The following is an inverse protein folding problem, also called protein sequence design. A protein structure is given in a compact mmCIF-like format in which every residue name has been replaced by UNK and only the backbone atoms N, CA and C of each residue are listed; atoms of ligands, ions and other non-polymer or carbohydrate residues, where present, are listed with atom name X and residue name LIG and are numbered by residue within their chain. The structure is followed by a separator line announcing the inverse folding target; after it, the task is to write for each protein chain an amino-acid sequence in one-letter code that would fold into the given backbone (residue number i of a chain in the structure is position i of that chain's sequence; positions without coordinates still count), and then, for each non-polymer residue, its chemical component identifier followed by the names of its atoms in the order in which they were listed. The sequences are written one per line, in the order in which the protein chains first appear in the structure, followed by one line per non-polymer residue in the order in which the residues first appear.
data_IF_995016570240
#
_entry.id   IF_995016570240
#
_cell.length_a   1.000
_cell.length_b   1.000
_cell.length_c   1.000
_cell.angle_alpha   90.00
_cell.angle_beta   90.00
_cell.angle_gamma   90.00
#
_symmetry.space_group_name_H-M   'P 1'
#
loop_
_entity.id
_entity.type
_entity.pdbx_description
1 polymer ?
#
# COMPACT_ATOMS: atom_id res chain seq x y z
N UNK A 1 18.09 -13.66 27.61
CA UNK A 1 18.96 -12.64 26.85
C UNK A 1 18.88 -11.17 27.83
N UNK A 2 20.25 -10.47 28.06
CA UNK A 2 20.19 -9.47 28.80
C UNK A 2 19.51 -8.36 27.72
N UNK A 3 18.47 -7.00 29.01
CA UNK A 3 17.96 -6.04 28.36
C UNK A 3 18.28 -5.73 27.17
N UNK A 4 19.42 -5.23 27.09
CA UNK A 4 19.98 -4.20 25.78
C UNK A 4 20.23 -4.80 24.73
N UNK A 5 20.65 -6.50 24.71
CA UNK A 5 20.56 -7.18 23.59
C UNK A 5 19.51 -7.25 22.93
N UNK A 6 18.14 -7.27 23.67
CA UNK A 6 16.62 -7.63 22.89
C UNK A 6 16.64 -6.22 22.54
N UNK A 7 16.90 -5.35 23.17
CA UNK A 7 16.72 -3.83 22.35
C UNK A 7 17.56 -3.67 21.14
N UNK A 8 18.39 -3.84 21.74
CA UNK A 8 19.26 -3.91 20.19
C UNK A 8 18.83 -4.61 18.99
N UNK A 9 18.39 -6.04 19.54
CA UNK A 9 17.91 -6.53 18.27
C UNK A 9 16.57 -5.96 17.31
N UNK A 10 15.48 -5.28 18.25
CA UNK A 10 14.19 -4.60 17.85
C UNK A 10 14.59 -3.20 17.53
N UNK A 11 15.60 -2.82 17.41
CA UNK A 11 16.45 -1.54 17.50
C UNK A 11 16.63 -2.00 15.20
N UNK A 12 17.38 -3.06 15.44
CA UNK A 12 18.01 -4.02 13.92
C UNK A 12 16.47 -3.94 12.83
N UNK A 13 15.43 -4.96 13.65
CA UNK A 13 14.21 -4.86 13.37
C UNK A 13 13.66 -3.75 12.45
N UNK A 14 13.86 -3.06 13.40
CA UNK A 14 12.88 -1.55 12.94
C UNK A 14 13.50 -1.26 12.09
N UNK A 15 14.93 -1.00 11.87
CA UNK A 15 15.48 -0.08 10.88
C UNK A 15 15.37 -1.32 9.74
N UNK A 16 15.48 -2.46 9.01
CA UNK A 16 15.18 -3.62 8.73
C UNK A 16 13.42 -3.13 8.12
N UNK A 17 12.45 -2.48 8.67
CA UNK A 17 11.08 -2.86 8.75
C UNK A 17 10.49 -1.33 8.08
N UNK A 18 11.47 -0.46 8.18
CA UNK A 18 11.70 0.94 8.18
C UNK A 18 12.03 1.07 5.98
N UNK A 19 13.47 0.23 6.25
CA UNK A 19 13.41 0.06 4.77
C UNK A 19 12.59 -0.75 3.98
N UNK A 20 12.02 -1.79 4.16
CA UNK A 20 11.23 -2.32 3.61
C UNK A 20 10.08 -1.74 3.11
N UNK A 21 9.41 -0.67 4.33
CA UNK A 21 8.36 0.07 4.37
C UNK A 21 8.84 1.36 2.95
N UNK A 22 9.84 1.70 3.10
CA UNK A 22 10.03 2.65 2.71
C UNK A 22 9.96 2.18 0.75
N UNK A 23 10.75 0.94 0.79
CA UNK A 23 10.78 0.27 -0.96
C UNK A 23 9.18 -0.21 -1.46
N UNK A 24 8.38 -0.43 -0.26
CA UNK A 24 6.84 -0.18 -0.64
C UNK A 24 5.87 1.33 -0.88
N UNK A 25 6.48 1.92 -0.53
CA UNK A 25 5.97 3.13 -0.70
C UNK A 25 6.09 3.89 -2.01
N UNK A 26 7.77 3.38 -2.44
CA UNK A 26 8.15 3.85 -3.59
C UNK A 26 7.82 2.56 -4.53
N UNK A 27 7.72 1.28 -4.82
CA UNK A 27 6.58 0.12 -5.70
C UNK A 27 5.23 0.78 -5.66
N UNK A 28 4.60 1.46 -4.32
CA UNK A 28 3.08 1.71 -4.06
C UNK A 28 3.16 2.99 -5.22
N UNK A 29 3.71 3.89 -5.56
CA UNK A 29 3.54 4.65 -6.63
C UNK A 29 4.46 4.43 -8.04
N UNK A 30 5.11 3.52 -8.47
CA UNK A 30 6.12 2.94 -9.14
C UNK A 30 5.50 2.62 -10.95
N UNK A 31 4.95 3.29 -11.63
CA UNK A 31 5.31 2.94 -12.99
C UNK A 31 4.92 1.40 -13.44
N UNK A 32 3.74 0.36 -13.44
CA UNK A 32 3.52 -0.45 -13.47
C UNK A 32 4.80 -1.64 -14.72
N UNK A 33 5.48 -0.62 -15.90
CA UNK A 33 6.71 -1.17 -16.49
C UNK A 33 7.93 -1.05 -15.46
N UNK A 34 7.93 -0.67 -14.38
CA UNK A 34 9.59 -0.99 -13.76
C UNK A 34 9.35 -2.01 -12.36
N UNK A 35 7.55 -2.71 -12.15
CA UNK A 35 7.73 -3.69 -11.94
C UNK A 35 8.26 -3.84 -9.78
N UNK A 36 8.06 -5.10 -9.33
CA UNK A 36 8.87 -5.26 -7.92
C UNK A 36 9.77 -6.09 -8.30
N UNK A 37 11.20 -5.91 -7.90
CA UNK A 37 12.15 -7.00 -8.07
C UNK A 37 11.51 -8.38 -7.58
N UNK A 38 10.26 -8.30 -7.26
CA UNK A 38 10.02 -9.25 -6.40
C UNK A 38 8.58 -10.27 -6.92
N UNK A 39 8.18 -9.53 -8.34
CA UNK A 39 7.03 -9.90 -9.30
C UNK A 39 7.75 -11.36 -9.60
N UNK A 40 7.10 -12.40 -9.30
CA UNK A 40 7.32 -13.62 -9.73
C UNK A 40 6.26 -14.83 -10.54
N UNK A 41 5.29 -13.73 -10.78
CA UNK A 41 4.08 -14.07 -11.93
C UNK A 41 3.01 -13.43 -11.08
N UNK A 42 1.61 -14.08 -11.58
CA UNK A 42 0.09 -13.43 -10.50
C UNK A 42 -0.14 -13.69 -9.41
N UNK A 43 0.87 -15.58 -8.73
CA UNK A 43 0.07 -15.62 -6.98
C UNK A 43 1.30 -15.37 -6.48
N UNK A 44 2.41 -14.84 -6.99
CA UNK A 44 3.60 -13.82 -6.34
C UNK A 44 3.76 -12.33 -6.72
N UNK A 45 2.87 -11.70 -6.29
CA UNK A 45 3.94 -10.58 -7.15
C UNK A 45 3.91 -9.25 -5.50
N UNK A 46 4.35 -8.33 -5.46
CA UNK A 46 4.50 -7.35 -4.31
C UNK A 46 3.60 -6.18 -5.23
N UNK A 47 3.69 -5.79 -6.20
CA UNK A 47 3.34 -4.87 -7.23
C UNK A 47 1.66 -5.02 -6.99
N UNK A 48 1.01 -6.15 -7.50
CA UNK A 48 -0.24 -6.51 -7.15
C UNK A 48 -1.05 -6.13 -6.25
N UNK A 49 -0.52 -6.83 -4.66
CA UNK A 49 -0.48 -6.45 -3.47
C UNK A 49 -0.76 -4.92 -3.31
N UNK A 50 0.68 -3.96 -3.43
CA UNK A 50 0.65 -2.49 -3.00
C UNK A 50 0.46 -1.77 -4.05
N UNK A 51 -0.68 -2.18 -4.95
CA UNK A 51 -1.30 -1.19 -5.64
C UNK A 51 -2.83 -1.57 -5.83
N UNK A 52 -3.32 -2.63 -4.45
CA UNK A 52 -4.58 -2.93 -4.62
C UNK A 52 -4.77 -2.20 -4.05
N UNK A 53 -6.46 -2.21 -3.95
CA UNK A 53 -7.79 -1.15 -3.03
C UNK A 53 -7.25 -1.41 -1.64
N UNK A 54 -6.83 -2.41 -0.74
CA UNK A 54 -5.98 -2.58 0.58
C UNK A 54 -4.82 -1.99 0.72
N UNK A 55 -4.28 -1.40 -0.09
CA UNK A 55 -2.93 -1.03 -0.08
C UNK A 55 -3.11 0.63 0.42
N UNK A 56 -4.33 1.19 0.53
CA UNK A 56 -4.71 2.36 0.80
C UNK A 56 -5.60 2.37 2.24
N UNK A 57 -5.87 3.11 2.91
CA UNK A 57 -6.80 3.62 4.06
C UNK A 57 -7.08 5.17 3.94
N UNK A 58 -8.29 5.41 3.84
CA UNK A 58 -8.68 6.85 3.47
C UNK A 58 -7.80 7.54 2.29
N UNK A 59 -6.86 7.01 1.24
CA UNK A 59 -6.49 7.24 0.27
C UNK A 59 -4.55 7.48 0.87
N UNK A 60 -4.47 6.96 1.94
CA UNK A 60 -3.02 6.98 2.73
C UNK A 60 -2.27 5.58 2.32
N UNK A 61 -1.64 5.32 1.66
CA UNK A 61 -0.67 3.95 1.38
C UNK A 61 -0.43 3.35 3.06
N UNK A 62 -0.80 2.31 3.27
CA UNK A 62 -0.28 1.38 4.71
C UNK A 62 1.08 1.27 4.42
N UNK A 63 1.83 1.00 3.28
CA UNK A 63 3.08 1.13 3.55
C UNK A 63 4.01 2.16 4.51
N UNK A 64 2.96 4.01 4.05
CA UNK A 64 3.31 4.73 5.13
C UNK A 64 2.91 4.52 6.37
N UNK A 65 2.13 4.11 6.83
CA UNK A 65 1.77 4.03 8.09
C UNK A 65 2.46 2.30 9.03
N UNK A 66 2.73 1.55 8.17
CA UNK A 66 4.14 0.76 8.68
C UNK A 66 5.08 1.76 8.75
N UNK A 67 5.74 2.33 7.85
CA UNK A 67 7.58 3.42 8.13
C UNK A 67 6.47 3.79 9.30
N UNK A 68 5.82 4.61 9.52
CA UNK A 68 5.28 5.52 10.82
C UNK A 68 5.91 4.33 12.03
N UNK A 69 4.71 3.52 11.78
CA UNK A 69 5.32 2.35 13.10
C UNK A 69 6.68 1.75 13.30
N UNK A 70 7.37 1.47 12.71
CA UNK A 70 8.59 1.32 12.68
C UNK A 70 9.73 2.16 13.13
N UNK A 71 9.47 3.70 12.79
CA UNK A 71 9.84 4.77 13.01
C UNK A 71 9.58 5.07 14.24
N UNK A 72 8.70 4.74 15.38
CA UNK A 72 7.89 5.13 16.65
C UNK A 72 8.90 3.76 17.29
N UNK A 73 8.68 2.63 17.08
CA UNK A 73 9.17 1.33 17.42
C UNK A 73 10.76 1.45 17.75
N UNK A 74 11.59 1.99 16.70
CA UNK A 74 12.97 2.68 16.86
C UNK A 74 12.78 3.31 17.54
N UNK A 75 12.38 4.58 17.73
CA UNK A 75 12.46 5.91 18.68
C UNK A 75 12.38 5.39 20.39
N UNK A 76 10.92 4.01 20.81
CA UNK A 76 10.76 3.67 21.72
C UNK A 76 11.92 2.87 22.38
N UNK A 77 12.63 2.13 21.12
CA UNK A 77 13.53 1.04 21.73
C UNK A 77 14.79 1.83 22.17
N UNK A 78 14.93 2.53 21.57
CA UNK A 78 16.49 3.72 21.92
C UNK A 78 16.24 4.06 23.14
N UNK A 79 15.14 4.55 23.12
CA UNK A 79 14.58 5.45 24.98
C UNK A 79 14.79 4.15 25.60
N UNK A 80 13.83 3.17 25.36
CA UNK A 80 14.07 2.08 26.00
C UNK A 80 15.36 1.51 26.53
N UNK A 81 16.81 1.58 26.08
CA UNK A 81 18.09 1.27 27.04
C UNK A 81 18.27 2.27 28.65
N UNK A 82 17.40 3.05 28.17
CA UNK A 82 17.04 3.64 30.02
C UNK A 82 16.72 3.13 31.01
N UNK A 83 16.69 3.31 32.53
CA UNK A 83 15.85 3.03 33.63
C UNK A 83 14.26 3.22 33.88
N UNK A 84 13.69 4.01 32.54
CA UNK A 84 12.20 4.35 32.96
C UNK A 84 11.62 2.62 32.00
N UNK A 85 10.64 2.04 32.99
CA UNK A 85 9.86 1.22 33.03
C UNK A 85 8.89 1.09 31.59
N UNK A 86 8.43 2.58 31.57
CA UNK A 86 7.40 2.69 30.87
C UNK A 86 7.87 2.69 29.27
N UNK A 87 8.95 2.77 29.17
CA UNK A 87 9.54 2.46 27.54
C UNK A 87 9.14 1.04 27.26
N UNK A 88 9.02 0.29 28.26
CA UNK A 88 8.92 -1.59 27.54
C UNK A 88 7.51 -1.55 28.02
N UNK A 89 6.77 -1.26 28.60
CA UNK A 89 5.21 -1.63 28.59
C UNK A 89 4.84 -0.87 27.30
N UNK A 90 5.35 0.50 26.72
CA UNK A 90 4.59 1.19 25.55
C UNK A 90 5.15 -0.02 24.75
N UNK A 91 6.53 -0.20 24.56
CA UNK A 91 7.13 -1.39 23.27
C UNK A 91 5.76 -2.60 23.34
N UNK A 92 5.60 -3.55 24.09
CA UNK A 92 4.89 -4.06 23.75
C UNK A 92 3.42 -4.11 23.33
N UNK A 93 2.88 -3.00 23.80
CA UNK A 93 1.30 -2.64 23.77
C UNK A 93 1.64 -2.18 21.93
N UNK A 94 2.86 -1.36 21.54
CA UNK A 94 2.89 -0.81 19.98
C UNK A 94 2.77 -2.23 18.97
N UNK A 95 3.53 -3.44 19.93
CA UNK A 95 3.65 -4.36 18.96
C UNK A 95 2.28 -5.17 19.26
N UNK A 96 1.77 -5.33 20.13
CA UNK A 96 0.28 -5.64 20.09
C UNK A 96 -0.59 -5.06 19.20
N UNK A 97 -1.20 -3.55 18.98
CA UNK A 97 -1.53 -2.78 18.02
C UNK A 97 -0.85 -3.10 16.68
N UNK A 98 0.76 -3.44 16.49
CA UNK A 98 0.74 -3.91 15.28
C UNK A 98 0.37 -5.31 14.35
N UNK A 99 -0.21 -6.29 15.51
CA UNK A 99 -0.88 -7.47 15.22
C UNK A 99 -1.89 -7.37 14.56
N UNK A 100 -2.74 -6.22 14.41
CA UNK A 100 -3.87 -5.81 13.63
C UNK A 100 -3.57 -5.70 11.85
N UNK A 101 -2.46 -4.89 11.91
CA UNK A 101 -1.98 -4.47 10.69
C UNK A 101 -1.59 -5.93 9.75
N UNK A 102 -1.01 -7.05 10.42
CA UNK A 102 -1.06 -8.24 10.20
C UNK A 102 -1.84 -8.95 9.57
N UNK A 103 -2.72 -8.85 10.58
CA UNK A 103 -4.51 -9.58 10.29
C UNK A 103 -5.08 -8.64 9.08
N UNK A 104 -4.69 -7.44 9.11
CA UNK A 104 -5.54 -6.71 7.82
C UNK A 104 -4.62 -7.19 6.53
N UNK A 105 -3.41 -6.65 6.55
CA UNK A 105 -2.76 -7.75 5.40
C UNK A 105 -2.93 -8.73 4.77
N UNK A 106 -2.87 -9.76 5.98
CA UNK A 106 -2.90 -11.35 5.21
C UNK A 106 -4.11 -11.40 4.53
N UNK A 107 -5.31 -10.61 5.34
CA UNK A 107 -7.03 -11.07 4.86
C UNK A 107 -6.62 -10.37 3.08
N UNK A 108 -6.43 -9.11 3.00
CA UNK A 108 -6.29 -9.23 1.78
C UNK A 108 -5.28 -9.86 1.09
N UNK A 109 -4.39 -10.28 0.95
CA UNK A 109 -3.43 -11.52 0.47
C UNK A 109 -4.42 -12.73 0.23
N UNK A 110 -5.31 -12.88 1.06
CA UNK A 110 -6.11 -14.53 0.76
C UNK A 110 -7.11 -13.64 -0.47
N UNK A 111 -7.72 -12.33 -0.07
CA UNK A 111 -8.74 -12.00 -0.70
C UNK A 111 -8.26 -11.71 -2.57
N UNK A 112 -7.14 -11.13 -2.83
CA UNK A 112 -6.33 -10.99 -3.78
C UNK A 112 -5.61 -12.25 -3.74
N UNK A 113 -5.95 -13.66 -3.68
CA UNK A 113 -4.90 -14.58 -4.08
C UNK A 113 -3.38 -14.62 -4.49
N UNK A 114 -2.78 -13.58 -4.31
CA UNK A 114 -1.43 -13.11 -4.27
C UNK A 114 -0.95 -12.93 -3.41
N UNK A 115 0.45 -13.31 -3.04
CA UNK A 115 1.19 -13.22 -1.57
C UNK A 115 2.63 -11.97 -1.78
N UNK A 116 2.48 -11.10 -1.12
CA UNK A 116 3.45 -10.38 -1.35
C UNK A 116 4.83 -10.44 -0.59
N UNK A 117 5.58 -11.28 -0.71
CA UNK A 117 7.04 -11.45 -0.08
C UNK A 117 7.43 -9.95 0.91
N UNK A 118 7.83 -8.64 0.39
CA UNK A 118 7.89 -7.80 1.36
C UNK A 118 6.92 -7.55 2.42
N UNK A 119 5.73 -7.91 2.32
CA UNK A 119 4.43 -7.42 3.56
C UNK A 119 5.04 -8.67 4.62
N UNK A 120 4.98 -10.03 3.95
CA UNK A 120 5.68 -11.54 4.79
C UNK A 120 6.72 -11.08 5.54
N UNK A 121 7.86 -10.21 4.94
CA UNK A 121 8.95 -9.73 6.00
C UNK A 121 8.62 -8.91 7.41
N UNK A 122 7.50 -8.04 6.45
CA UNK A 122 6.95 -7.10 7.91
C UNK A 122 6.22 -7.82 8.93
N UNK A 123 5.42 -8.69 8.21
CA UNK A 123 4.60 -9.96 9.42
C UNK A 123 5.75 -10.87 9.88
N UNK A 124 6.70 -11.40 9.45
CA UNK A 124 7.86 -12.00 10.49
C UNK A 124 8.41 -10.73 11.33
N UNK A 125 8.60 -9.64 11.01
CA UNK A 125 9.41 -8.50 11.59
C UNK A 125 8.52 -8.19 12.83
N UNK A 126 7.07 -8.01 12.79
CA UNK A 126 6.23 -7.75 13.83
C UNK A 126 6.18 -8.73 14.95
N UNK A 127 5.84 -10.20 14.37
CA UNK A 127 5.63 -10.95 15.08
C UNK A 127 6.89 -11.94 15.84
N UNK A 128 7.97 -10.98 15.32
CA UNK A 128 9.37 -11.34 15.73
C UNK A 128 9.41 -9.96 16.96
N UNK A 129 9.12 -8.87 16.91
CA UNK A 129 9.34 -7.77 17.91
C UNK A 129 8.07 -7.89 19.13
N UNK A 130 7.24 -8.62 18.67
CA UNK A 130 6.11 -8.99 19.64
C UNK A 130 6.46 -10.12 20.62
N UNK A 131 7.04 -10.77 20.74
CA UNK A 131 8.03 -11.74 21.09
C UNK A 131 9.04 -11.51 21.84
N UNK A 132 9.99 -10.57 21.29
CA UNK A 132 10.95 -10.27 21.77
C UNK A 132 10.64 -8.92 22.70
N UNK A 133 9.31 -8.45 22.19
CA UNK A 133 8.76 -7.59 23.41
C UNK A 133 8.26 -8.22 24.52
N UNK A 134 7.65 -9.05 24.55
CA UNK A 134 6.61 -9.86 26.09
C UNK A 134 8.01 -10.68 26.38
N UNK A 135 9.12 -11.25 25.66
CA UNK A 135 10.07 -11.41 26.35
C UNK A 135 11.06 -10.30 27.41
N UNK A 136 10.81 -8.94 27.29
CA UNK A 136 11.33 -8.03 27.75
C UNK A 136 10.34 -7.90 28.50
N UNK A 137 9.12 -7.47 28.42
CA UNK A 137 7.92 -7.15 29.80
C UNK A 137 8.21 -8.02 30.75
N UNK A 138 8.44 -9.82 29.98
CA UNK A 138 8.43 -10.60 31.25
C UNK A 138 9.87 -10.61 32.48
N UNK A 139 10.90 -9.82 31.94
CA UNK A 139 12.21 -9.79 33.16
C UNK A 139 11.96 -8.10 33.67
N UNK A 140 11.10 -7.90 33.37
CA UNK A 140 10.62 -6.32 34.04
C UNK A 140 10.49 -6.33 35.29
N UNK A 141 11.28 -6.29 36.13
CA UNK A 141 10.76 -6.43 37.60
C UNK A 141 9.65 -5.35 38.38
N UNK A 142 9.95 -3.81 37.83
CA UNK A 142 8.45 -3.22 37.90
C UNK A 142 7.67 -2.79 36.90
N UNK A 143 6.36 -3.39 36.86
CA UNK A 143 5.45 -3.54 36.01
C UNK A 143 4.50 -2.29 36.19
N UNK A 144 4.26 -1.35 35.35
CA UNK A 144 3.32 0.10 34.98
C UNK A 144 2.18 -0.16 34.09
N UNK A 145 1.25 0.01 34.76
CA UNK A 145 -0.03 0.53 34.16
C UNK A 145 0.11 1.47 32.26
N UNK A 146 -0.81 0.36 31.60
CA UNK A 146 -1.07 1.47 30.83
C UNK A 146 -1.22 3.66 30.71
N UNK A 147 -2.04 3.49 31.87
CA UNK A 147 -1.98 4.66 32.02
C UNK A 147 -0.95 5.71 32.95
N UNK A 148 -0.52 5.25 33.74
CA UNK A 148 0.41 5.65 33.69
C UNK A 148 2.03 5.97 32.76
N UNK A 149 1.47 4.66 31.81
CA UNK A 149 2.48 4.52 30.72
C UNK A 149 2.26 5.78 29.65
N UNK A 150 0.58 5.86 29.19
CA UNK A 150 0.58 7.29 28.37
C UNK A 150 1.04 8.48 29.12
N UNK A 151 0.66 8.49 30.51
CA UNK A 151 1.15 9.67 31.21
C UNK A 151 2.79 10.00 31.50
N UNK A 152 3.18 9.16 31.04
CA UNK A 152 4.82 8.88 31.34
C UNK A 152 5.55 9.62 30.11
N UNK A 153 4.73 9.14 29.13
CA UNK A 153 4.96 9.09 27.41
C UNK A 153 3.93 10.09 26.81
N UNK A 154 3.30 11.27 27.50
CA UNK A 154 2.68 12.28 26.51
C UNK A 154 2.97 12.78 25.49
N UNK A 155 4.38 13.49 25.27
CA UNK A 155 4.67 13.66 23.77
C UNK A 155 5.14 12.46 23.22
N UNK A 156 5.46 11.37 23.30
CA UNK A 156 5.46 10.61 22.86
C UNK A 156 3.65 10.20 21.70
N UNK A 157 2.37 10.14 22.42
CA UNK A 157 1.50 9.60 22.21
C UNK A 157 0.96 11.10 21.06
N UNK A 158 1.32 12.67 21.98
CA UNK A 158 0.97 13.87 20.96
C UNK A 158 1.88 13.28 19.07
N UNK A 159 3.13 13.17 19.43
CA UNK A 159 3.56 12.26 18.06
C UNK A 159 3.43 11.57 17.63
N UNK A 160 2.64 10.40 18.05
CA UNK A 160 2.29 9.17 16.94
C UNK A 160 1.07 10.22 16.73
N UNK A 161 0.16 10.64 17.40
CA UNK A 161 -1.31 11.27 16.75
C UNK A 161 -1.23 12.39 15.57
N UNK A 162 0.31 13.23 15.65
CA UNK A 162 0.48 14.38 14.90
C UNK A 162 0.89 13.28 13.47
N UNK A 163 1.77 12.12 13.64
CA UNK A 163 2.23 11.45 12.62
C UNK A 163 1.06 10.76 11.63
N UNK A 164 0.42 10.47 12.38
CA UNK A 164 -0.80 9.87 11.60
C UNK A 164 -1.98 10.10 11.27
N UNK A 165 -2.24 11.77 11.85
CA UNK A 165 -3.04 12.42 11.42
C UNK A 165 -2.88 13.76 10.50
N UNK A 166 -1.60 14.29 9.98
CA UNK A 166 -1.11 14.70 9.22
C UNK A 166 -1.27 14.33 7.54
N UNK A 167 -0.61 13.06 7.83
CA UNK A 167 -0.69 12.42 6.08
C UNK A 167 -2.69 12.32 6.21
N UNK A 168 -3.19 11.73 7.00
CA UNK A 168 -4.56 11.95 6.69
C UNK A 168 -5.31 12.91 5.74
N UNK A 169 -4.96 14.28 7.20
CA UNK A 169 -5.57 15.36 6.81
C UNK A 169 -4.58 15.75 4.96
N UNK A 170 -3.39 15.62 4.89
CA UNK A 170 -2.80 15.80 4.09
C UNK A 170 -3.64 15.13 2.58
N UNK A 171 -3.80 14.00 2.45
CA UNK A 171 -4.25 12.94 1.22
C UNK A 171 -5.91 13.34 1.22
N UNK A 172 -6.39 13.11 2.24
CA UNK A 172 -7.59 13.77 2.05
C UNK A 172 -8.46 14.94 1.37
N UNK A 173 -7.76 15.91 2.33
CA UNK A 173 -7.51 17.55 1.57
C UNK A 173 -7.35 17.28 0.22
N UNK A 174 -6.43 16.93 -0.74
CA UNK A 174 -5.65 16.84 -1.90
C UNK A 174 -6.76 15.80 -2.38
N UNK A 175 -7.61 15.26 -2.15
CA UNK A 175 -8.82 14.05 -2.25
C UNK A 175 -10.14 15.21 -2.88
N UNK A 176 -9.79 15.52 -3.75
CA UNK A 176 -11.69 16.64 -3.90
C UNK A 176 -12.39 15.39 -4.36
N UNK A 177 -13.52 15.65 -3.91
CA UNK A 177 -14.86 14.59 -4.18
C UNK A 177 -15.41 14.94 -5.37
N UNK A 178 -15.80 13.41 -6.04
CA UNK A 178 -16.45 13.87 -7.01
C UNK A 178 -16.20 14.51 -8.35
N UNK A 179 -14.65 14.44 -8.90
CA UNK A 179 -14.69 15.44 -10.36
C UNK A 179 -15.43 15.00 -10.87
N UNK A 180 -16.31 15.37 -11.49
CA UNK A 180 -16.97 14.68 -12.42
C UNK A 180 -16.21 14.43 -13.77
N UNK A 181 -15.80 13.48 -14.49
CA UNK A 181 -15.04 12.92 -15.15
C UNK A 181 -15.80 12.41 -16.31
N UNK A 182 -17.06 13.15 -16.71
CA UNK A 182 -17.76 12.28 -17.41
C UNK A 182 -17.34 12.81 -18.99
N UNK A 183 -17.37 13.66 -19.55
CA UNK A 183 -16.83 14.66 -20.73
C UNK A 183 -15.32 14.05 -21.05
N UNK A 184 -14.55 13.58 -19.48
CA UNK A 184 -13.21 13.26 -20.89
C UNK A 184 -13.41 11.76 -20.78
N UNK A 185 -14.33 10.92 -19.62
CA UNK A 185 -14.48 9.36 -20.16
C UNK A 185 -15.23 8.91 -21.32
N UNK A 186 -16.40 9.76 -21.79
CA UNK A 186 -17.05 9.83 -23.03
C UNK A 186 -15.89 9.58 -24.06
N UNK A 187 -15.14 11.24 -23.94
CA UNK A 187 -14.53 12.01 -25.12
C UNK A 187 -13.16 10.39 -25.32
N UNK A 188 -12.72 9.91 -24.60
CA UNK A 188 -11.75 8.60 -24.76
C UNK A 188 -12.40 7.65 -25.55
N UNK A 189 -13.59 7.08 -24.88
CA UNK A 189 -14.29 5.96 -26.18
C UNK A 189 -14.70 6.54 -27.21
N UNK A 190 -15.09 7.79 -27.74
CA UNK A 190 -15.43 8.52 -28.61
C UNK A 190 -14.03 8.77 -29.63
N UNK A 191 -12.82 8.69 -28.85
CA UNK A 191 -11.76 9.01 -29.79
C UNK A 191 -11.16 7.72 -30.00
N UNK A 192 -12.01 6.47 -29.29
CA UNK A 192 -10.82 5.10 -29.74
C UNK A 192 -10.17 4.88 -28.75
N UNK A 193 -9.79 5.36 -27.37
CA UNK A 193 -9.10 4.79 -26.65
C UNK A 193 -9.75 4.12 -25.79
N UNK A 194 -9.01 2.39 -25.56
CA UNK A 194 -9.40 1.40 -24.78
C UNK A 194 -8.50 0.98 -23.91
N UNK A 195 -8.98 1.12 -22.40
CA UNK A 195 -8.45 0.46 -21.31
C UNK A 195 -8.22 -1.52 -21.46
N UNK A 196 -7.03 -1.95 -21.58
CA UNK A 196 -6.99 -3.13 -21.61
C UNK A 196 -6.53 -3.67 -19.86
N UNK A 197 -7.54 -4.06 -19.19
CA UNK A 197 -7.49 -3.74 -18.01
C UNK A 197 -7.77 -5.40 -17.15
N UNK A 198 -7.90 -5.74 -15.87
CA UNK A 198 -7.86 -6.95 -15.35
C UNK A 198 -8.55 -6.26 -14.18
N UNK A 199 -9.95 -7.03 -13.04
CA UNK A 199 -10.36 -7.29 -12.14
C UNK A 199 -9.84 -7.70 -11.00
N UNK A 200 -8.35 -8.35 -11.00
CA UNK A 200 -7.17 -8.36 -10.36
C UNK A 200 -6.59 -7.41 -10.39
N UNK A 201 -5.89 -7.04 -11.32
CA UNK A 201 -4.81 -5.56 -11.08
C UNK A 201 -5.70 -4.73 -10.36
N UNK A 202 -4.66 -4.42 -9.20
CA UNK A 202 -4.96 -3.15 -8.20
C UNK A 202 -4.59 -1.68 -8.97
N UNK A 203 -3.70 -1.45 -9.89
CA UNK A 203 -3.50 -0.23 -10.78
C UNK A 203 -4.67 -0.16 -11.74
N UNK A 204 -5.46 -1.20 -12.27
CA UNK A 204 -6.97 -0.84 -12.94
C UNK A 204 -7.89 -0.71 -11.92
N UNK A 205 -8.31 -1.09 -10.67
CA UNK A 205 -8.94 -0.68 -9.62
C UNK A 205 -8.54 0.71 -9.14
N UNK A 206 -7.67 1.01 -9.17
CA UNK A 206 -6.61 2.23 -8.89
C UNK A 206 -7.42 3.08 -10.03
N UNK A 207 -7.39 3.19 -11.48
CA UNK A 207 -7.75 3.50 -11.94
C UNK A 207 -9.28 3.96 -12.23
N UNK A 208 -9.82 2.67 -12.46
CA UNK A 208 -11.59 3.14 -11.40
C UNK A 208 -11.84 4.06 -11.04
N UNK A 209 -11.16 3.85 -9.33
CA UNK A 209 -11.16 5.12 -8.71
C UNK A 209 -10.95 6.22 -8.74
N UNK A 210 -10.14 6.60 -9.70
CA UNK A 210 -9.62 7.45 -10.04
C UNK A 210 -10.95 8.34 -10.75
N UNK A 211 -11.69 7.53 -11.82
CA UNK A 211 -12.66 7.93 -12.20
C UNK A 211 -14.08 8.05 -12.07
N UNK A 212 -14.09 7.42 -10.63
CA UNK A 212 -15.38 7.08 -9.67
C UNK A 212 -16.70 6.61 -10.76
N UNK A 213 -17.77 7.13 -10.67
CA UNK A 213 -19.12 6.83 -11.27
C UNK A 213 -18.85 7.19 -13.10
N UNK A 214 -17.58 8.23 -13.57
CA UNK A 214 -17.56 8.11 -14.72
C UNK A 214 -16.71 7.30 -15.69
N UNK A 215 -16.34 6.08 -14.74
CA UNK A 215 -15.40 5.00 -15.37
C UNK A 215 -16.46 4.13 -16.11
N UNK A 216 -18.08 4.27 -15.85
CA UNK A 216 -18.99 3.57 -16.77
C UNK A 216 -19.18 4.14 -18.39
N UNK A 217 -18.33 5.10 -18.59
CA UNK A 217 -18.54 5.74 -19.40
C UNK A 217 -16.71 5.36 -20.77
N UNK A 218 -15.26 4.63 -19.67
CA UNK A 218 -14.13 4.50 -20.36
C UNK A 218 -14.84 3.49 -21.03
N UNK A 219 -14.18 2.59 -22.28
CA UNK A 219 -14.59 1.97 -22.87
C UNK A 219 -13.00 0.37 -22.06
N UNK A 220 -13.10 -0.51 -21.38
CA UNK A 220 -12.54 -1.68 -21.03
C UNK A 220 -12.94 -2.53 -21.27
N UNK A 221 -11.18 -3.62 -21.48
CA UNK A 221 -11.52 -4.78 -21.68
C UNK A 221 -11.16 -5.72 -20.89
N UNK A 222 -11.56 -6.96 -20.29
CA UNK A 222 -11.10 -7.64 -19.07
C UNK A 222 -10.53 -8.71 -19.78
N UNK A 223 -9.07 -8.94 -19.63
CA UNK A 223 -8.10 -9.50 -20.32
C UNK A 223 -8.10 -11.02 -18.84
N UNK A 224 -8.20 -11.28 -17.73
CA UNK A 224 -8.44 -11.90 -17.09
C UNK A 224 -9.44 -13.27 -17.23
N UNK A 225 -9.04 -14.26 -17.45
CA UNK A 225 -10.00 -15.80 -18.09
C UNK A 225 -11.34 -15.68 -16.70
N UNK A 226 -11.09 -15.42 -15.62
CA UNK A 226 -12.10 -15.92 -14.40
C UNK A 226 -12.84 -14.42 -14.27
N UNK A 227 -12.49 -12.90 -14.61
CA UNK A 227 -13.18 -11.86 -14.82
C UNK A 227 -14.80 -12.12 -15.52
N UNK A 228 -15.54 -11.39 -15.68
CA UNK A 228 -16.93 -11.33 -16.35
C UNK A 228 -16.62 -10.20 -17.72
N UNK A 229 -17.46 -11.60 -18.16
CA UNK A 229 -17.19 -11.09 -19.98
C UNK A 229 -15.29 -11.14 -20.27
N UNK A 230 -14.65 -11.56 -19.37
CA UNK A 230 -13.77 -11.63 -20.28
C UNK A 230 -13.10 -12.25 -21.83
N UNK A 231 -12.23 -11.21 -22.33
CA UNK A 231 -12.07 -11.02 -24.43
C UNK A 231 -10.56 -11.53 -23.58
N UNK A 232 -9.96 -12.45 -22.95
CA UNK A 232 -8.51 -13.18 -23.19
C UNK A 232 -8.03 -13.35 -24.28
N UNK A 233 -8.37 -13.81 -25.28
CA UNK A 233 -7.74 -14.23 -26.35
C UNK A 233 -7.89 -12.98 -27.20
N UNK A 234 -8.76 -11.99 -27.50
CA UNK A 234 -8.44 -10.50 -28.02
C UNK A 234 -7.01 -9.58 -27.44
N UNK A 235 -7.15 -9.75 -25.32
CA UNK A 235 -5.85 -9.17 -24.91
C UNK A 235 -4.61 -10.15 -25.52
N UNK A 236 -4.46 -11.44 -25.94
CA UNK A 236 -3.28 -11.98 -26.24
C UNK A 236 -3.18 -11.72 -27.60
N UNK A 237 -4.27 -11.54 -28.15
CA UNK A 237 -4.14 -10.97 -29.79
C UNK A 237 -3.49 -9.64 -30.23
N UNK A 238 -3.75 -9.00 -29.11
CA UNK A 238 -3.28 -7.78 -29.19
C UNK A 238 -1.98 -7.76 -28.39
N UNK A 239 -1.27 -8.46 -28.00
CA UNK A 239 -0.04 -8.88 -27.64
C UNK A 239 0.30 -7.45 -26.10
N UNK A 240 -1.28 -8.06 -25.25
CA UNK A 240 -0.83 -7.65 -23.90
C UNK A 240 -0.15 -7.89 -23.00
N UNK A 241 1.03 -7.44 -22.89
CA UNK A 241 2.03 -7.72 -21.99
C UNK A 241 1.56 -7.78 -19.80
N UNK A 242 0.73 -6.87 -19.96
CA UNK A 242 0.29 -6.28 -18.66
C UNK A 242 -0.79 -5.60 -18.14
N UNK A 243 -1.53 -5.27 -17.36
CA UNK A 243 -2.50 -4.38 -17.36
C UNK A 243 -1.88 -3.46 -16.08
N UNK A 244 -2.80 -2.03 -15.70
CA UNK A 244 -3.69 -1.90 -17.44
C UNK A 244 -2.86 -0.97 -18.37
N UNK A 245 -3.32 -1.52 -19.58
CA UNK A 245 -2.54 -0.79 -20.96
C UNK A 245 -3.64 -0.69 -21.92
N UNK A 246 -3.18 1.05 -21.94
CA UNK A 246 -4.20 2.07 -22.73
C UNK A 246 -3.80 1.95 -24.61
N UNK A 247 -4.83 1.59 -25.13
CA UNK A 247 -4.62 1.51 -26.71
C UNK A 247 -5.48 2.61 -27.18
N UNK A 248 -4.61 3.55 -27.90
CA UNK A 248 -5.49 4.60 -28.94
C UNK A 248 -5.73 3.97 -30.21
N UNK A 249 -7.33 3.06 -30.53
CA UNK A 249 -7.41 3.08 -31.96
C UNK A 249 -8.19 3.92 -32.82
N UNK A 250 -7.44 4.20 -34.01
CA UNK A 250 -8.50 5.12 -35.10
C UNK A 250 -8.46 3.66 -36.13
N UNK A 251 -9.69 3.67 -36.55
CA UNK A 251 -10.09 2.89 -37.59
C UNK A 251 -9.43 1.69 -37.89
N UNK A 252 -9.51 1.17 -36.82
CA UNK A 252 -9.27 -0.44 -36.67
C UNK A 252 -7.47 -0.25 -36.28
N UNK A 253 -6.65 0.53 -36.41
CA UNK A 253 -4.90 0.81 -36.54
C UNK A 253 -4.50 1.47 -35.08
N UNK A 254 -3.81 1.19 -34.45
CA UNK A 254 -3.73 1.14 -33.02
C UNK A 254 -2.81 2.36 -33.35
N UNK A 255 -2.59 3.36 -32.78
CA UNK A 255 -1.73 4.45 -33.31
C UNK A 255 -0.90 4.86 -31.90
N UNK A 256 -1.43 4.64 -30.52
CA UNK A 256 -0.31 4.88 -29.64
C UNK A 256 -0.83 3.81 -28.48
N UNK A 257 -0.12 3.33 -27.95
CA UNK A 257 -0.20 2.23 -26.23
C UNK A 257 1.03 3.35 -25.22
N UNK A 258 0.20 2.81 -24.44
CA UNK A 258 0.58 3.22 -22.88
C UNK A 258 0.70 2.29 -21.99
N UNK A 259 1.80 1.43 -21.61
CA UNK A 259 1.28 0.23 -20.42
C UNK A 259 1.57 1.25 -18.87
N UNK A 260 0.33 0.91 -18.07
CA UNK A 260 0.45 1.46 -17.06
C UNK A 260 -0.73 2.68 -16.78
N UNK A 261 -0.18 3.05 -15.28
CA UNK A 261 -1.20 3.78 -14.89
C UNK A 261 -1.12 5.50 -15.68
N UNK A 262 -1.97 6.10 -15.70
CA UNK A 262 -2.19 7.64 -16.24
C UNK A 262 -2.96 8.22 -15.43
N UNK A 263 -2.94 9.65 -14.88
CA UNK A 263 -3.22 10.40 -14.17
C UNK A 263 -4.53 11.20 -15.74
N UNK A 264 -5.76 11.61 -14.88
CA UNK A 264 -6.39 12.32 -15.23
C UNK A 264 -5.77 13.33 -16.42
N UNK A 265 -4.90 14.32 -16.10
CA UNK A 265 -3.74 14.97 -17.29
C UNK A 265 -3.01 14.11 -18.51
N UNK A 266 -2.47 13.05 -17.96
CA UNK A 266 -1.91 12.79 -18.49
C UNK A 266 -2.31 11.53 -19.74
N UNK A 267 -4.19 11.39 -19.57
CA UNK A 267 -5.10 10.64 -20.50
C UNK A 267 -5.19 11.84 -21.22
N UNK A 268 -5.78 13.05 -20.80
CA UNK A 268 -6.08 13.91 -21.91
C UNK A 268 -4.77 14.35 -23.12
N UNK A 269 -3.24 14.45 -22.30
CA UNK A 269 -2.67 14.02 -23.15
C UNK A 269 -2.42 13.00 -24.08
N UNK A 270 -2.77 12.16 -23.58
CA UNK A 270 -2.44 10.58 -24.61
C UNK A 270 -3.37 10.40 -25.57
N UNK A 271 -4.69 11.15 -25.35
CA UNK A 271 -6.15 11.27 -26.32
C UNK A 271 -6.32 12.27 -26.90
N UNK A 272 -5.65 13.42 -26.46
CA UNK A 272 -5.69 14.71 -27.05
C UNK A 272 -7.44 15.21 -26.26
N UNK A 273 -8.05 14.96 -25.63
CA UNK A 273 -8.93 15.46 -24.88
C UNK A 273 -8.97 16.76 -24.47
N UNK A 274 -9.54 17.83 -24.22
CA UNK A 274 -9.21 18.85 -23.78
C UNK A 274 -10.26 19.21 -22.60
N UNK A 275 -11.14 18.12 -22.11
CA UNK A 275 -12.13 18.16 -20.78
C UNK A 275 -11.83 16.69 -20.11
#
# INVERSE_FOLDING_TARGET
MKKNSILTAIIILSIVGLAVSGYLIENHYASPTQGSVCDLGETISCSLVNTSVFSEIFHVPVALFGAIWFFILLGLSWKGRGKSPAYVTAILWWNILGILSVIYLISAEIILQSICPFCTIVHVIVLTTLTLSILLYKDQKKKVSLEKTIESLKTWVGLILILNLLPLLFFNISFSPDENHDALAKCLTEKGVVMYGSFRCGVCAKTREMFGESFQYVKEIECHPQGEDSETELCLSKNIEGTPTWVLEIDGVEQKRYAGFLTIDELKDFSGCTE
#
